data_IF_639719878188
#
_entry.id   IF_639719878188
#
_cell.length_a   1.000
_cell.length_b   1.000
_cell.length_c   1.000
_cell.angle_alpha   90.00
_cell.angle_beta   90.00
_cell.angle_gamma   90.00
#
_symmetry.space_group_name_H-M   'P 1'
#
loop_
_entity.id
_entity.type
_entity.pdbx_description
1 polymer ?
#
# COMPACT_ATOMS: atom_id res chain seq x y z
N UNK A 1 -1.48 28.61 -6.47
CA UNK A 1 -2.08 27.37 -5.53
C UNK A 1 -2.33 26.18 -6.07
N UNK A 2 -1.90 25.38 -6.08
CA UNK A 2 -2.00 23.83 -6.75
C UNK A 2 -3.13 22.95 -6.14
N UNK A 3 -4.17 22.09 -7.19
CA UNK A 3 -4.97 21.64 -6.67
C UNK A 3 -4.91 20.19 -6.71
N UNK A 4 -5.44 19.35 -6.13
CA UNK A 4 -5.23 17.74 -6.07
C UNK A 4 -6.18 16.74 -5.80
N UNK A 5 -6.31 15.94 -6.45
CA UNK A 5 -7.87 14.73 -6.49
C UNK A 5 -7.35 13.65 -5.70
N UNK A 6 -7.97 13.12 -4.74
CA UNK A 6 -8.36 11.94 -4.07
C UNK A 6 -8.89 10.96 -5.30
N UNK A 7 -8.28 10.45 -6.20
CA UNK A 7 -9.39 9.57 -7.12
C UNK A 7 -9.22 8.31 -7.26
N UNK A 8 -8.75 7.74 -6.53
CA UNK A 8 -9.24 6.40 -6.10
C UNK A 8 -10.25 6.58 -4.76
N UNK A 9 -10.80 4.98 -4.92
CA UNK A 9 -11.94 4.84 -3.80
C UNK A 9 -13.76 3.73 -4.50
N UNK A 10 -14.01 3.81 -3.28
CA UNK A 10 -15.12 2.76 -3.37
C UNK A 10 -16.27 3.43 -4.00
N UNK A 11 -16.53 5.02 -3.63
CA UNK A 11 -17.64 5.12 -4.32
C UNK A 11 -17.82 4.94 -6.08
N UNK A 12 -16.59 5.45 -6.59
CA UNK A 12 -16.36 4.87 -8.25
C UNK A 12 -16.54 3.24 -8.65
N UNK A 13 -15.86 3.11 -7.35
CA UNK A 13 -15.98 1.45 -7.88
C UNK A 13 -17.71 0.81 -7.61
N UNK A 14 -18.15 1.17 -6.74
CA UNK A 14 -19.47 0.46 -6.50
C UNK A 14 -20.52 0.98 -7.90
N UNK A 15 -20.08 2.78 -8.28
CA UNK A 15 -20.89 3.31 -9.62
C UNK A 15 -20.67 2.19 -10.66
N UNK A 16 -19.12 1.75 -11.07
CA UNK A 16 -18.87 0.94 -11.70
C UNK A 16 -19.63 -0.23 -11.78
N UNK A 17 -19.69 -1.22 -10.92
CA UNK A 17 -20.10 -2.46 -10.68
C UNK A 17 -22.26 -2.01 -10.55
N UNK A 18 -22.57 -0.75 -10.63
CA UNK A 18 -24.02 -0.80 -10.90
C UNK A 18 -24.36 -0.35 -12.27
N UNK A 19 -23.31 0.51 -12.86
CA UNK A 19 -23.96 1.03 -14.36
C UNK A 19 -22.73 0.19 -15.38
N UNK A 20 -22.38 -0.65 -14.89
CA UNK A 20 -21.13 -1.26 -16.05
C UNK A 20 -20.05 -0.29 -16.81
N UNK A 21 -20.28 1.04 -16.17
CA UNK A 21 -19.00 1.98 -16.45
C UNK A 21 -17.78 2.03 -15.99
N UNK A 22 -16.77 1.84 -16.29
CA UNK A 22 -15.16 2.27 -16.28
C UNK A 22 -15.34 3.15 -15.36
N UNK A 23 -14.49 3.14 -14.12
CA UNK A 23 -14.63 4.04 -12.85
C UNK A 23 -13.67 5.14 -13.37
N UNK A 24 -12.63 5.26 -14.33
CA UNK A 24 -11.86 6.61 -14.39
C UNK A 24 -12.74 7.59 -15.30
N UNK A 25 -13.80 6.44 -16.19
CA UNK A 25 -14.66 7.64 -17.41
C UNK A 25 -15.88 8.42 -15.94
N UNK A 26 -16.14 7.76 -14.99
CA UNK A 26 -16.75 8.65 -13.97
C UNK A 26 -16.15 9.74 -13.34
N UNK A 27 -14.69 9.18 -12.67
CA UNK A 27 -13.66 10.28 -12.03
C UNK A 27 -13.13 11.13 -12.95
N UNK A 28 -13.34 11.06 -14.25
CA UNK A 28 -12.91 12.31 -14.92
C UNK A 28 -14.32 13.36 -15.42
N UNK A 29 -14.77 13.01 -15.59
CA UNK A 29 -16.37 13.53 -15.25
C UNK A 29 -16.81 14.37 -14.04
N UNK A 30 -16.67 13.39 -13.20
CA UNK A 30 -16.86 14.29 -11.72
C UNK A 30 -15.55 15.29 -11.66
N UNK A 31 -13.89 14.83 -11.99
CA UNK A 31 -13.30 16.01 -11.93
C UNK A 31 -13.87 17.61 -12.41
N UNK A 32 -14.30 17.12 -13.96
CA UNK A 32 -14.73 18.47 -14.44
C UNK A 32 -15.55 19.00 -14.16
N UNK A 33 -16.43 18.36 -13.39
CA UNK A 33 -17.19 18.85 -12.45
C UNK A 33 -17.44 20.16 -11.13
N UNK A 34 -16.30 18.95 -10.68
CA UNK A 34 -15.80 20.06 -9.55
C UNK A 34 -14.72 21.38 -9.80
N UNK A 35 -14.24 20.82 -10.99
CA UNK A 35 -13.44 22.43 -11.43
C UNK A 35 -14.54 23.39 -11.70
N UNK A 36 -15.23 23.07 -12.18
CA UNK A 36 -16.60 24.08 -12.61
C UNK A 36 -17.08 24.80 -11.26
N UNK A 37 -17.38 23.90 -10.56
CA UNK A 37 -18.23 24.17 -8.83
C UNK A 37 -17.13 25.14 -8.31
N UNK A 38 -15.80 24.88 -8.31
CA UNK A 38 -14.67 25.48 -7.73
C UNK A 38 -14.72 27.16 -8.11
N UNK A 39 -14.95 26.71 -9.70
CA UNK A 39 -14.69 28.41 -10.35
C UNK A 39 -15.54 29.10 -10.58
N UNK A 40 -17.13 28.64 -9.88
CA UNK A 40 -17.83 29.60 -9.97
C UNK A 40 -17.92 30.41 -8.27
N UNK A 41 -17.46 29.49 -7.28
CA UNK A 41 -17.37 29.93 -5.95
C UNK A 41 -16.26 31.07 -5.86
N UNK A 42 -15.37 31.16 -7.24
CA UNK A 42 -14.10 32.31 -7.00
C UNK A 42 -13.07 31.76 -6.77
N UNK A 43 -12.50 30.74 -6.48
CA UNK A 43 -11.36 29.99 -5.98
C UNK A 43 -10.20 29.99 -7.05
N UNK A 44 -9.12 30.72 -6.68
CA UNK A 44 -7.86 30.78 -7.51
C UNK A 44 -6.66 29.71 -7.09
N UNK A 45 -7.09 28.66 -8.18
CA UNK A 45 -6.80 27.32 -8.48
C UNK A 45 -5.57 27.54 -9.60
N UNK A 46 -4.82 27.40 -9.32
CA UNK A 46 -3.52 26.96 -10.79
C UNK A 46 -3.67 25.64 -10.82
N UNK A 47 -4.63 25.41 -11.94
CA UNK A 47 -5.00 24.43 -13.15
C UNK A 47 -4.27 23.80 -13.73
N UNK A 48 -3.04 24.22 -13.66
CA UNK A 48 -2.01 24.14 -14.67
C UNK A 48 -0.75 23.14 -14.01
N UNK A 49 -0.63 23.12 -12.58
CA UNK A 49 -0.38 22.38 -11.55
C UNK A 49 -1.82 21.41 -10.85
N UNK A 50 -2.42 20.75 -11.41
CA UNK A 50 -3.72 20.50 -10.56
C UNK A 50 -2.96 18.41 -10.54
N UNK A 51 -3.02 17.77 -9.70
CA UNK A 51 -2.58 16.41 -9.71
C UNK A 51 -3.65 15.66 -9.56
N UNK A 52 -4.07 14.38 -9.76
CA UNK A 52 -4.73 13.27 -9.80
C UNK A 52 -4.41 11.80 -9.24
N UNK A 53 -4.31 11.82 -7.76
CA UNK A 53 -3.92 10.17 -7.57
C UNK A 53 -3.93 8.91 -8.08
N UNK A 54 -4.91 8.69 -8.96
CA UNK A 54 -4.80 7.87 -10.39
C UNK A 54 -3.98 8.48 -11.23
N UNK A 55 -3.58 9.26 -11.85
CA UNK A 55 -2.33 9.42 -12.77
C UNK A 55 -1.57 8.29 -12.57
N UNK A 56 -0.84 7.64 -13.64
CA UNK A 56 0.18 6.51 -13.48
C UNK A 56 1.58 7.63 -13.54
N UNK A 57 1.43 9.05 -13.94
CA UNK A 57 2.46 9.72 -13.66
C UNK A 57 2.26 9.91 -12.54
N UNK A 58 1.53 10.05 -11.74
CA UNK A 58 1.91 10.58 -10.33
C UNK A 58 1.83 9.06 -9.15
N UNK A 59 1.16 8.14 -9.13
CA UNK A 59 1.52 7.25 -8.28
C UNK A 59 2.77 5.81 -8.57
N UNK A 60 3.16 6.14 -9.74
CA UNK A 60 4.52 5.96 -9.90
C UNK A 60 5.88 6.57 -8.68
N UNK A 61 5.68 7.29 -8.18
CA UNK A 61 6.67 7.87 -6.97
C UNK A 61 5.67 7.09 -5.57
N UNK A 62 4.80 6.54 -5.36
CA UNK A 62 3.95 5.90 -4.40
C UNK A 62 5.31 4.43 -4.62
N UNK A 63 4.89 4.00 -5.70
CA UNK A 63 5.24 2.26 -6.06
C UNK A 63 6.78 2.96 -6.14
N UNK A 64 7.55 3.51 -6.07
CA UNK A 64 9.05 3.57 -6.44
C UNK A 64 8.91 4.27 -4.71
N UNK A 65 9.05 4.43 -4.04
CA UNK A 65 8.75 4.66 -2.47
C UNK A 65 8.96 3.12 -2.07
N UNK A 66 7.33 2.47 -2.32
CA UNK A 66 7.37 0.75 -1.66
C UNK A 66 8.86 0.45 -2.16
N UNK A 67 8.81 0.30 -3.71
CA UNK A 67 10.44 -0.67 -3.90
C UNK A 67 11.70 -0.34 -3.30
N UNK A 68 11.85 0.80 -2.63
CA UNK A 68 12.88 1.39 -2.10
C UNK A 68 12.84 0.85 -0.90
N UNK A 69 11.80 0.54 0.04
CA UNK A 69 11.74 0.18 1.28
C UNK A 69 11.32 -1.25 1.47
N UNK A 70 10.89 -1.76 -0.04
CA UNK A 70 11.15 -3.19 -0.03
C UNK A 70 12.33 -3.88 0.02
N UNK A 71 13.24 -2.96 -1.24
CA UNK A 71 14.56 -3.47 -0.99
C UNK A 71 15.61 -2.91 -0.30
N UNK A 72 15.30 -2.98 1.11
CA UNK A 72 15.73 -2.57 2.17
C UNK A 72 15.26 -2.94 3.93
N UNK A 73 16.34 -3.12 4.81
CA UNK A 73 16.21 -3.53 5.80
C UNK A 73 17.08 -2.04 6.89
N UNK A 74 16.55 -2.39 8.15
CA UNK A 74 16.93 -1.16 8.87
C UNK A 74 18.20 -2.14 9.84
N UNK A 75 19.50 -0.99 9.78
CA UNK A 75 20.61 -1.78 10.48
C UNK A 75 20.48 -0.59 12.15
N UNK A 76 20.13 -1.13 13.65
CA UNK A 76 20.19 -0.64 14.41
C UNK A 76 21.75 0.08 14.90
N UNK A 77 22.61 -0.66 14.33
CA UNK A 77 24.24 0.35 14.60
C UNK A 77 24.90 0.96 13.56
N UNK A 78 24.01 0.90 12.64
CA UNK A 78 23.97 2.12 11.87
C UNK A 78 23.39 3.18 11.70
N UNK A 79 21.94 3.05 12.53
CA UNK A 79 20.95 3.86 12.52
C UNK A 79 20.27 4.36 11.33
N UNK A 80 20.44 3.22 10.08
CA UNK A 80 19.80 3.71 9.22
C UNK A 80 19.04 2.68 8.31
N UNK A 81 18.40 2.78 7.24
CA UNK A 81 18.06 1.68 6.28
C UNK A 81 19.18 1.29 5.54
N UNK A 82 19.14 0.07 5.08
CA UNK A 82 20.33 -0.54 4.46
C UNK A 82 19.84 -0.98 3.16
N UNK A 83 20.83 -1.52 1.66
CA UNK A 83 20.08 -2.38 0.61
C UNK A 83 20.01 -3.66 1.63
N UNK A 84 19.21 -4.36 0.73
CA UNK A 84 18.58 -5.57 1.46
C UNK A 84 19.56 -6.57 1.07
N UNK A 85 20.78 -6.80 -0.43
CA UNK A 85 21.54 -7.55 -0.56
C UNK A 85 22.82 -7.70 0.59
N UNK A 86 23.12 -6.65 1.22
CA UNK A 86 23.93 -6.54 2.43
C UNK A 86 23.40 -7.73 3.49
N UNK A 87 22.07 -7.92 3.79
CA UNK A 87 21.63 -8.60 4.99
C UNK A 87 21.56 -9.98 4.39
N UNK A 88 21.63 -10.05 2.64
CA UNK A 88 21.58 -11.43 2.42
C UNK A 88 23.31 -11.99 2.81
N UNK A 89 23.87 -10.84 1.93
CA UNK A 89 25.32 -11.01 2.26
C UNK A 89 25.60 -11.87 3.68
N UNK A 90 25.06 -11.09 4.68
CA UNK A 90 25.74 -11.39 6.07
C UNK A 90 25.17 -12.80 6.51
N UNK A 91 24.04 -13.30 5.92
CA UNK A 91 23.19 -14.40 6.27
C UNK A 91 24.48 -15.43 5.41
N UNK A 92 24.81 -15.42 4.13
CA UNK A 92 25.63 -16.33 3.56
C UNK A 92 27.18 -16.81 4.51
N UNK A 93 27.23 -15.00 5.21
CA UNK A 93 28.78 -15.36 5.82
C UNK A 93 28.33 -16.38 7.51
N UNK A 94 27.25 -15.60 8.44
CA UNK A 94 27.41 -15.81 9.29
C UNK A 94 26.11 -15.91 10.05
N UNK A 95 25.12 -16.51 9.27
CA UNK A 95 23.67 -16.43 9.36
C UNK A 95 23.03 -15.20 10.07
N UNK A 96 22.41 -15.60 11.16
CA UNK A 96 21.81 -14.20 11.95
C UNK A 96 22.31 -14.17 13.71
N UNK A 97 23.83 -14.79 13.56
CA UNK A 97 24.14 -14.26 14.75
C UNK A 97 24.98 -13.09 14.73
N UNK A 98 25.06 -12.28 15.59
CA UNK A 98 25.65 -10.82 15.56
C UNK A 98 24.72 -9.96 14.95
N UNK A 99 23.96 -10.03 14.80
CA UNK A 99 22.98 -9.10 13.78
C UNK A 99 21.78 -8.20 14.42
N UNK A 100 22.45 -7.10 14.76
CA UNK A 100 21.66 -6.13 15.17
C UNK A 100 20.46 -5.34 14.21
N UNK A 101 19.56 -5.69 13.59
CA UNK A 101 19.02 -5.46 12.84
C UNK A 101 16.91 -5.56 12.76
N UNK A 102 16.19 -4.47 12.38
CA UNK A 102 14.93 -4.42 12.53
C UNK A 102 14.18 -5.82 12.16
N UNK A 103 13.03 -6.35 12.63
CA UNK A 103 12.69 -7.79 12.30
C UNK A 103 11.31 -8.07 12.99
N UNK A 104 10.31 -8.35 11.91
CA UNK A 104 8.77 -8.91 12.55
C UNK A 104 8.88 -10.05 13.19
N UNK A 105 9.45 -10.66 13.07
CA UNK A 105 9.93 -11.89 14.11
C UNK A 105 11.51 -12.29 13.86
N UNK A 106 11.74 -12.75 15.21
CA UNK A 106 13.06 -12.64 15.57
C UNK A 106 13.41 -14.33 15.05
N UNK A 107 14.45 -14.99 14.41
CA UNK A 107 14.37 -15.86 13.46
C UNK A 107 16.10 -16.22 13.86
N UNK A 108 16.49 -17.30 13.94
CA UNK A 108 18.01 -17.96 14.26
C UNK A 108 18.14 -18.95 13.16
N UNK A 109 19.44 -18.77 12.58
CA UNK A 109 19.84 -19.37 11.52
C UNK A 109 21.20 -19.58 11.40
N UNK A 110 22.13 -20.49 10.79
CA UNK A 110 23.49 -20.69 10.54
C UNK A 110 23.46 -20.24 8.94
N UNK A 111 24.89 -19.59 8.72
CA UNK A 111 25.29 -19.90 7.33
C UNK A 111 25.22 -20.83 6.52
N UNK A 112 25.44 -22.33 7.00
CA UNK A 112 24.84 -23.62 6.73
C UNK A 112 23.27 -23.82 6.37
N UNK A 113 22.58 -23.44 6.87
CA UNK A 113 21.23 -22.87 7.06
C UNK A 113 20.16 -22.37 6.08
N UNK A 114 21.09 -21.41 5.95
CA UNK A 114 20.43 -20.19 5.14
C UNK A 114 21.07 -20.45 3.67
N UNK A 115 22.11 -21.19 3.45
CA UNK A 115 22.70 -21.72 2.04
C UNK A 115 22.03 -23.04 2.15
N UNK A 116 21.30 -23.74 2.88
CA UNK A 116 20.75 -24.90 2.12
C UNK A 116 19.42 -24.47 2.35
N UNK A 117 18.66 -23.53 2.40
CA UNK A 117 17.20 -22.73 1.98
C UNK A 117 16.82 -23.01 0.87
N UNK A 118 15.67 -23.03 0.28
CA UNK A 118 15.15 -23.04 -1.26
C UNK A 118 15.00 -21.19 -1.57
N UNK A 119 14.98 -20.97 -2.27
CA UNK A 119 14.65 -19.57 -2.76
C UNK A 119 13.59 -18.93 -2.52
N UNK A 120 12.50 -19.81 -2.51
CA UNK A 120 11.12 -19.47 -1.92
C UNK A 120 10.88 -19.23 -0.50
N UNK A 121 12.44 -20.03 0.38
CA UNK A 121 12.53 -19.92 2.23
C UNK A 121 12.97 -18.76 2.25
N UNK A 122 14.06 -18.47 1.53
CA UNK A 122 14.75 -17.47 1.86
C UNK A 122 14.35 -16.16 0.84
N UNK A 123 13.08 -15.61 0.10
CA UNK A 123 12.38 -14.64 0.20
C UNK A 123 11.63 -14.63 1.21
N UNK A 124 11.22 -15.48 1.86
CA UNK A 124 9.82 -15.67 2.89
C UNK A 124 10.32 -15.09 4.04
N UNK A 125 11.69 -15.58 4.40
CA UNK A 125 12.99 -15.21 5.37
C UNK A 125 12.89 -13.44 5.77
N UNK A 126 13.47 -13.51 3.95
CA UNK A 126 13.59 -11.77 4.17
C UNK A 126 12.23 -11.11 4.41
N UNK A 127 11.64 -11.13 4.06
CA UNK A 127 10.15 -10.42 4.58
C UNK A 127 9.84 -10.15 5.49
N UNK A 128 10.85 -10.92 6.67
CA UNK A 128 10.38 -10.38 8.18
C UNK A 128 11.36 -8.85 8.37
N UNK A 129 12.40 -9.18 7.42
CA UNK A 129 13.45 -8.09 7.74
C UNK A 129 13.09 -6.48 7.01
N UNK A 130 12.58 -6.68 5.94
CA UNK A 130 12.36 -5.66 4.54
C UNK A 130 11.50 -4.87 5.59
N UNK A 131 11.76 -3.50 5.04
CA UNK A 131 10.88 -2.10 5.74
C UNK A 131 9.55 -1.81 5.49
N UNK A 132 9.78 -2.79 3.93
CA UNK A 132 8.01 -2.88 3.35
C UNK A 132 7.74 -3.89 2.72
N UNK A 133 7.05 -5.18 3.35
CA UNK A 133 6.53 -6.21 2.91
C UNK A 133 5.12 -6.86 2.62
N UNK A 134 4.82 -7.99 2.33
CA UNK A 134 3.69 -8.60 1.74
C UNK A 134 3.57 -9.40 2.94
N UNK A 135 1.98 -9.25 3.83
CA UNK A 135 1.28 -9.76 4.54
C UNK A 135 0.23 -10.04 5.12
N UNK A 136 -0.33 -11.45 5.33
CA UNK A 136 -2.01 -11.31 4.88
C UNK A 136 -2.15 -10.60 6.33
N UNK A 137 -3.39 -10.13 6.93
CA UNK A 137 -3.83 -9.04 7.49
C UNK A 137 -5.07 -9.34 7.87
N UNK A 138 -5.82 -9.44 9.10
CA UNK A 138 -7.43 -9.26 8.96
C UNK A 138 -8.00 -8.29 8.13
N UNK A 139 -9.15 -8.18 7.41
CA UNK A 139 -9.51 -7.27 6.62
C UNK A 139 -11.16 -7.12 6.99
N UNK A 140 -11.79 -5.90 6.78
CA UNK A 140 -13.39 -5.69 7.19
C UNK A 140 -13.77 -6.23 5.45
N UNK A 141 -14.23 -7.37 5.20
CA UNK A 141 -14.75 -7.87 4.60
C UNK A 141 -16.54 -7.75 3.98
N UNK A 142 -17.00 -6.97 3.32
CA UNK A 142 -17.91 -6.87 2.69
C UNK A 142 -18.68 -7.73 1.60
N UNK A 143 -19.61 -9.02 2.00
CA UNK A 143 -19.58 -10.01 0.76
C UNK A 143 -20.37 -8.93 -0.43
N UNK A 144 -21.24 -8.33 0.27
CA UNK A 144 -22.24 -7.60 -0.21
C UNK A 144 -22.00 -6.59 -1.80
N UNK A 145 -20.93 -5.90 -0.72
CA UNK A 145 -20.51 -4.59 -1.71
C UNK A 145 -19.20 -5.34 -2.70
N UNK A 146 -18.71 -6.35 -2.18
CA UNK A 146 -17.67 -7.49 -2.74
C UNK A 146 -16.05 -6.73 -2.65
N UNK A 147 -16.26 -5.93 -2.10
CA UNK A 147 -14.81 -4.93 -1.39
C UNK A 147 -14.50 -5.12 0.17
N UNK A 148 -13.43 -4.75 0.29
CA UNK A 148 -12.51 -4.19 1.54
C UNK A 148 -13.05 -3.29 2.33
N UNK A 149 -13.29 -2.57 3.78
CA UNK A 149 -14.18 -1.86 3.93
C UNK A 149 -12.89 -0.96 5.14
N UNK A 150 -12.86 0.16 5.10
CA UNK A 150 -11.88 0.87 6.16
C UNK A 150 -12.53 0.77 7.93
N UNK A 151 -12.01 0.45 8.66
CA UNK A 151 -12.56 0.74 10.21
C UNK A 151 -13.73 1.91 10.13
N UNK A 152 -13.24 2.94 9.67
CA UNK A 152 -14.77 4.20 9.82
C UNK A 152 -15.98 3.66 8.78
N UNK A 153 -15.67 2.90 7.42
CA UNK A 153 -17.11 2.53 7.10
C UNK A 153 -17.64 1.74 7.76
N UNK A 154 -17.72 1.10 9.11
CA UNK A 154 -17.69 -0.03 9.50
C UNK A 154 -18.66 0.39 11.03
N UNK A 155 -20.07 0.02 11.53
CA UNK A 155 -20.74 0.55 12.78
C UNK A 155 -21.50 -0.45 12.80
N UNK A 156 -21.14 -1.09 13.93
CA UNK A 156 -22.28 -2.34 14.76
C UNK A 156 -22.26 -3.59 13.61
N UNK A 157 -20.94 -3.56 13.59
CA UNK A 157 -21.06 -4.52 12.33
C UNK A 157 -21.48 -5.10 10.92
N UNK A 158 -21.92 -3.44 10.26
CA UNK A 158 -22.51 -3.22 9.47
C UNK A 158 -21.68 -2.23 8.21
N UNK A 159 -22.02 -2.39 7.13
CA UNK A 159 -21.11 -1.14 6.33
C UNK A 159 -22.25 -0.25 6.39
N UNK A 160 -21.05 1.42 6.37
CA UNK A 160 -21.84 2.29 6.81
C UNK A 160 -23.11 2.95 5.43
N UNK A 161 -22.20 2.28 4.12
CA UNK A 161 -22.64 2.62 2.76
C UNK A 161 -23.76 0.70 3.10
N UNK A 162 -25.04 1.20 2.64
CA UNK A 162 -26.19 0.17 2.33
C UNK A 162 -26.84 -0.61 3.72
N UNK A 163 -26.04 -0.67 5.09
CA UNK A 163 -26.20 -1.12 6.28
C UNK A 163 -26.06 -3.02 5.40
N UNK A 164 -25.35 -3.14 4.82
CA UNK A 164 -24.95 -4.90 5.28
C UNK A 164 -23.94 -5.47 5.83
N UNK A 165 -23.89 -6.61 6.35
CA UNK A 165 -23.24 -7.62 6.93
C UNK A 165 -21.67 -7.27 6.54
N UNK A 166 -20.80 -7.44 7.51
CA UNK A 166 -19.37 -7.32 7.37
C UNK A 166 -18.89 -7.92 7.91
N UNK A 167 -17.93 -9.16 7.72
CA UNK A 167 -16.65 -10.22 8.17
C UNK A 167 -15.73 -10.03 8.32
N UNK A 168 -14.85 -10.36 9.33
CA UNK A 168 -13.26 -10.37 9.69
C UNK A 168 -12.68 -11.52 8.96
N UNK A 169 -12.19 -11.19 8.15
CA UNK A 169 -11.41 -12.55 6.65
C UNK A 169 -9.68 -12.22 7.25
#
# INVERSE_FOLDING_TARGET
>A
HPMGYDAFGLPAEQYAIQTGQHPAVTTERNIARYREQLDKIGFSFDWDREVRTCDPAYYKWTQWAFLKMFGSYYCYDKQQARPIEELTAAFEQGGTQGLNVACTQELHFTAEEWRAMPEEEKERTLQNYRLAFRADTMVNWCPKLGTVLANDEVHDGLSVRGGYPVEQK
#
